data_IF_772674377627
#
_entry.id   IF_772674377627
#
_cell.length_a   1.000
_cell.length_b   1.000
_cell.length_c   1.000
_cell.angle_alpha   90.00
_cell.angle_beta   90.00
_cell.angle_gamma   90.00
#
_symmetry.space_group_name_H-M   'P 1'
#
loop_
_entity.id
_entity.type
_entity.pdbx_description
1 polymer ?
#
# COMPACT_ATOMS: atom_id res chain seq x y z
N UNK A 1 107.22 -39.44 -19.55
CA UNK A 1 106.49 -40.93 -20.16
C UNK A 1 106.04 -41.13 -19.12
N UNK A 2 104.88 -42.15 -18.37
CA UNK A 2 103.80 -42.49 -17.95
C UNK A 2 102.95 -41.15 -17.01
N UNK A 3 101.81 -40.98 -17.69
CA UNK A 3 100.28 -42.19 -17.15
C UNK A 3 100.37 -42.18 -15.83
N UNK A 4 99.28 -41.65 -14.95
CA UNK A 4 98.25 -43.08 -14.63
C UNK A 4 97.49 -41.89 -14.33
N UNK A 5 95.87 -42.79 -14.40
CA UNK A 5 94.40 -42.95 -14.29
C UNK A 5 93.72 -42.26 -13.04
N UNK A 6 93.01 -41.52 -13.64
CA UNK A 6 91.27 -40.97 -13.55
C UNK A 6 90.78 -42.01 -11.89
N UNK A 7 89.80 -41.90 -10.89
CA UNK A 7 88.40 -40.83 -11.48
C UNK A 7 88.62 -39.80 -10.20
N UNK A 8 86.87 -39.58 -9.99
CA UNK A 8 85.50 -39.76 -10.46
C UNK A 8 84.76 -38.63 -10.31
N UNK A 9 83.26 -38.49 -10.39
CA UNK A 9 81.72 -37.81 -9.84
C UNK A 9 81.68 -36.18 -9.39
N UNK A 10 81.18 -35.56 -9.78
CA UNK A 10 79.70 -34.55 -10.10
C UNK A 10 79.29 -34.55 -8.34
N UNK A 11 78.82 -33.88 -8.22
CA UNK A 11 77.50 -32.62 -7.00
C UNK A 11 77.37 -31.64 -7.57
N UNK A 12 76.57 -30.40 -7.38
CA UNK A 12 74.71 -31.07 -7.15
C UNK A 12 74.17 -29.53 -6.95
N UNK A 13 74.03 -28.65 -7.34
CA UNK A 13 73.07 -27.79 -7.12
C UNK A 13 72.53 -27.47 -5.54
N UNK A 14 72.54 -26.06 -5.03
CA UNK A 14 72.46 -25.08 -4.16
C UNK A 14 71.87 -23.98 -3.98
N UNK A 15 71.10 -23.85 -4.07
CA UNK A 15 70.15 -22.33 -4.00
C UNK A 15 70.32 -21.60 -2.99
N UNK A 16 70.26 -20.39 -2.65
CA UNK A 16 69.56 -19.53 -1.77
C UNK A 16 69.06 -18.09 -2.73
N UNK A 17 67.93 -17.65 -3.24
CA UNK A 17 67.10 -16.80 -3.40
C UNK A 17 66.49 -16.33 -2.38
N UNK A 18 67.22 -14.90 -2.03
CA UNK A 18 66.33 -14.33 -0.47
C UNK A 18 64.80 -13.33 -1.37
N UNK A 19 63.89 -14.72 -1.11
CA UNK A 19 62.58 -13.92 -1.11
C UNK A 19 62.52 -13.18 -0.25
N UNK A 20 62.11 -11.73 -0.40
CA UNK A 20 61.34 -10.61 -0.15
C UNK A 20 60.00 -11.08 0.33
N UNK A 21 59.37 -11.18 1.38
CA UNK A 21 57.90 -11.77 1.69
C UNK A 21 57.16 -10.85 1.56
N UNK A 22 56.68 -9.82 0.69
CA UNK A 22 55.99 -8.48 0.72
C UNK A 22 54.34 -9.04 0.60
N UNK A 23 54.38 -8.62 2.09
CA UNK A 23 52.96 -9.01 2.79
C UNK A 23 51.76 -7.95 2.32
N UNK A 24 50.70 -9.33 1.85
CA UNK A 24 49.72 -8.94 0.93
C UNK A 24 48.40 -9.03 1.82
N UNK A 25 48.31 -7.84 2.23
CA UNK A 25 46.96 -7.21 2.78
C UNK A 25 45.66 -8.19 2.33
N UNK A 26 45.07 -8.32 2.85
CA UNK A 26 43.74 -9.47 2.25
C UNK A 26 42.46 -8.43 1.95
N UNK A 27 42.42 -8.89 0.28
CA UNK A 27 41.76 -8.01 -0.39
C UNK A 27 40.19 -8.26 -0.26
N UNK A 28 39.66 -7.82 1.22
CA UNK A 28 37.98 -7.80 1.39
C UNK A 28 37.12 -7.70 0.32
N UNK A 29 36.78 -8.64 -0.09
CA UNK A 29 36.48 -8.50 -1.71
C UNK A 29 35.25 -7.66 -2.28
N UNK A 30 35.25 -7.77 -3.50
CA UNK A 30 34.02 -6.77 -4.47
C UNK A 30 33.14 -7.42 -4.05
N UNK A 31 33.23 -8.69 -3.71
CA UNK A 31 31.80 -9.47 -3.78
C UNK A 31 30.97 -9.32 -2.39
N UNK A 32 32.57 -9.55 -1.23
CA UNK A 32 31.49 -8.71 0.01
C UNK A 32 30.87 -7.46 0.72
N UNK A 33 31.41 -6.34 -0.40
CA UNK A 33 31.20 -5.00 -0.46
C UNK A 33 30.13 -5.01 -1.27
N UNK A 34 29.79 -5.57 -2.39
CA UNK A 34 28.18 -5.84 -2.87
C UNK A 34 27.04 -6.17 -1.75
N UNK A 35 27.58 -7.29 -1.31
CA UNK A 35 26.73 -7.86 -0.14
C UNK A 35 26.03 -6.74 1.32
N UNK A 36 27.34 -5.97 1.26
CA UNK A 36 26.97 -4.92 2.47
C UNK A 36 26.16 -4.05 1.50
N UNK A 37 26.73 -3.69 0.21
CA UNK A 37 25.97 -2.30 -0.37
C UNK A 37 24.03 -2.93 -0.48
N UNK A 38 23.79 -4.04 -1.13
CA UNK A 38 22.69 -4.87 -1.24
C UNK A 38 21.87 -4.76 0.14
N UNK A 39 22.27 -5.39 1.56
CA UNK A 39 22.05 -5.47 2.23
C UNK A 39 21.77 -3.89 3.22
N UNK A 40 22.17 -2.99 3.16
CA UNK A 40 22.43 -1.35 2.96
C UNK A 40 20.36 -1.08 2.23
N UNK A 41 20.92 -1.33 0.84
CA UNK A 41 19.61 -1.20 0.24
C UNK A 41 18.07 -1.69 0.29
N UNK A 42 18.51 -2.93 1.15
CA UNK A 42 17.24 -3.24 1.24
C UNK A 42 16.48 -2.93 2.82
N UNK A 43 17.62 -2.70 3.84
CA UNK A 43 17.35 -1.93 4.97
C UNK A 43 16.41 -0.63 5.10
N UNK A 44 16.78 -0.18 3.99
CA UNK A 44 16.40 1.30 4.01
C UNK A 44 15.29 1.77 2.91
N UNK A 45 15.17 0.51 1.91
CA UNK A 45 14.04 0.03 1.63
C UNK A 45 12.96 0.21 2.59
N UNK A 46 12.76 -1.27 3.32
CA UNK A 46 11.85 -1.58 4.72
C UNK A 46 12.14 -0.56 5.41
N UNK A 47 12.71 0.50 5.44
CA UNK A 47 12.56 1.26 6.78
C UNK A 47 11.62 2.25 5.91
N UNK A 48 11.82 2.43 4.81
CA UNK A 48 10.95 3.88 3.60
C UNK A 48 9.16 3.04 4.06
N UNK A 49 9.34 1.79 3.29
CA UNK A 49 8.11 0.58 3.47
C UNK A 49 7.55 0.73 4.45
N UNK A 50 7.70 0.76 5.51
CA UNK A 50 7.49 0.64 6.92
C UNK A 50 6.59 2.22 7.66
N UNK A 51 7.59 3.14 7.20
CA UNK A 51 7.37 4.36 7.59
C UNK A 51 6.21 4.73 6.41
N UNK A 52 5.93 4.42 5.32
CA UNK A 52 4.57 4.67 4.32
C UNK A 52 3.28 3.64 4.68
N UNK A 53 3.48 2.58 4.86
CA UNK A 53 2.53 1.41 6.00
C UNK A 53 2.19 2.35 7.12
N UNK A 54 3.03 2.90 8.21
CA UNK A 54 2.64 3.34 9.53
C UNK A 54 1.65 5.21 9.08
N UNK A 55 2.73 5.54 7.96
CA UNK A 55 1.61 6.97 7.60
C UNK A 55 0.01 6.92 6.82
N UNK A 56 0.18 5.81 6.02
CA UNK A 56 -1.25 5.48 5.45
C UNK A 56 -2.30 5.15 6.93
N UNK A 57 -1.86 3.78 7.78
CA UNK A 57 -2.66 3.57 8.84
C UNK A 57 -2.98 5.21 10.13
N UNK A 58 -1.68 5.74 10.02
CA UNK A 58 -2.14 6.88 11.06
C UNK A 58 -3.17 7.71 10.04
N UNK A 59 -3.47 7.50 9.13
CA UNK A 59 -4.56 8.42 7.48
C UNK A 59 -5.68 8.04 8.00
N UNK A 60 -5.70 6.02 7.97
CA UNK A 60 -6.99 5.37 7.84
C UNK A 60 -7.83 5.25 9.25
N UNK A 61 -6.86 5.36 10.31
CA UNK A 61 -7.49 5.49 11.65
C UNK A 61 -8.18 6.61 11.96
N UNK A 62 -7.55 7.96 11.29
CA UNK A 62 -7.75 8.78 11.38
C UNK A 62 -9.27 9.26 10.35
N UNK A 63 -9.41 9.12 9.80
CA UNK A 63 -10.22 8.92 8.70
C UNK A 63 -11.33 8.22 9.22
N UNK A 64 -11.73 6.90 9.63
CA UNK A 64 -12.28 6.06 10.76
C UNK A 64 -12.71 7.02 11.98
N UNK A 65 -11.59 7.25 12.48
CA UNK A 65 -12.35 8.64 14.03
C UNK A 65 -13.09 9.62 13.49
N UNK A 66 -12.70 10.05 12.05
CA UNK A 66 -13.93 11.78 11.69
C UNK A 66 -15.18 10.70 11.26
N UNK A 67 -15.43 9.84 10.07
CA UNK A 67 -16.35 9.06 10.14
C UNK A 67 -17.19 8.49 11.24
N UNK A 68 -16.93 8.23 12.39
CA UNK A 68 -17.31 7.89 13.52
C UNK A 68 -18.12 8.85 14.30
N UNK A 69 -17.11 10.37 14.03
CA UNK A 69 -17.56 11.54 14.75
C UNK A 69 -18.59 12.16 13.95
N UNK A 70 -18.85 12.37 12.80
CA UNK A 70 -19.80 13.32 11.97
C UNK A 70 -21.02 12.07 12.42
N UNK A 71 -22.10 12.89 12.71
CA UNK A 71 -23.84 12.43 12.70
C UNK A 71 -24.17 12.38 11.17
N UNK A 72 -23.85 12.62 10.47
CA UNK A 72 -23.56 12.42 8.79
C UNK A 72 -23.52 11.14 8.13
N UNK A 73 -24.66 10.23 8.18
CA UNK A 73 -24.11 9.11 7.54
C UNK A 73 -23.64 9.19 6.13
N UNK A 74 -22.68 8.54 5.58
CA UNK A 74 -22.00 8.63 4.41
C UNK A 74 -22.38 7.27 3.59
N UNK A 75 -22.72 7.63 2.19
CA UNK A 75 -22.64 6.12 1.21
C UNK A 75 -21.96 6.61 0.01
N UNK A 76 -21.74 5.36 -0.60
CA UNK A 76 -20.44 5.63 -2.02
C UNK A 76 -21.71 5.39 -3.01
N UNK A 77 -21.19 5.44 -4.16
CA UNK A 77 -22.23 4.97 -5.21
C UNK A 77 -21.70 4.70 -6.59
N UNK A 78 -21.27 3.94 -7.06
CA UNK A 78 -20.67 3.20 -8.09
C UNK A 78 -22.14 3.52 -9.35
N UNK A 79 -21.94 4.44 -10.44
CA UNK A 79 -23.17 4.87 -10.90
C UNK A 79 -22.76 3.66 -12.59
N UNK A 80 -21.67 3.09 -12.79
CA UNK A 80 -21.47 2.07 -14.08
C UNK A 80 -21.88 0.61 -13.58
N UNK A 81 -21.45 0.80 -11.76
CA UNK A 81 -22.02 -0.90 -12.20
C UNK A 81 -23.34 -0.58 -11.19
N UNK A 82 -23.83 0.43 -10.87
CA UNK A 82 -25.22 0.51 -9.81
C UNK A 82 -25.40 0.22 -8.71
N UNK A 83 -24.18 -0.34 -7.71
CA UNK A 83 -23.62 -0.47 -6.78
C UNK A 83 -23.54 0.65 -5.42
N UNK A 84 -24.45 0.37 -4.80
CA UNK A 84 -24.22 1.55 -3.49
C UNK A 84 -23.46 0.88 -2.07
N UNK A 85 -22.66 1.68 -1.56
CA UNK A 85 -22.22 1.31 0.01
C UNK A 85 -22.75 2.41 0.89
N UNK A 86 -23.46 2.15 1.76
CA UNK A 86 -23.63 3.01 2.98
C UNK A 86 -22.82 2.29 3.72
N UNK A 87 -22.37 3.36 4.52
CA UNK A 87 -20.97 3.24 5.31
C UNK A 87 -21.80 2.88 7.31
N UNK A 88 -21.03 2.01 7.65
CA UNK A 88 -21.41 0.70 8.73
C UNK A 88 -22.47 1.46 9.83
N UNK A 89 -22.08 3.11 9.44
CA UNK A 89 -22.69 4.44 10.38
C UNK A 89 -24.27 4.53 9.80
N UNK A 90 -24.22 4.41 8.70
CA UNK A 90 -25.39 4.58 7.94
C UNK A 90 -26.87 3.08 7.83
N UNK A 91 -25.62 1.91 8.16
CA UNK A 91 -26.97 1.15 8.08
C UNK A 91 -27.16 0.59 9.84
N UNK A 92 -26.61 1.55 10.59
CA UNK A 92 -26.60 1.73 12.23
C UNK A 92 -27.84 2.60 12.58
N UNK A 93 -27.48 3.69 11.49
CA UNK A 93 -29.17 4.55 11.59
C UNK A 93 -29.77 4.36 11.38
N UNK A 94 -30.06 3.73 10.37
CA UNK A 94 -31.35 3.45 9.06
C UNK A 94 -31.80 1.85 9.36
N UNK A 95 -31.15 1.39 10.33
CA UNK A 95 -31.19 -0.22 10.26
C UNK A 95 -31.22 -1.12 8.53
N UNK A 96 -30.36 -0.94 8.37
CA UNK A 96 -30.40 -1.79 6.98
C UNK A 96 -29.76 -2.98 7.20
N UNK A 97 -30.40 -4.37 6.97
CA UNK A 97 -29.75 -5.08 6.67
C UNK A 97 -28.42 -5.31 6.15
N UNK A 98 -26.94 -5.72 6.35
CA UNK A 98 -26.29 -5.33 5.57
C UNK A 98 -25.33 -6.25 4.22
N UNK A 99 -26.28 -5.41 3.27
CA UNK A 99 -26.07 -5.75 1.91
C UNK A 99 -25.69 -4.28 1.03
N UNK A 100 -24.97 -4.89 -0.06
CA UNK A 100 -24.86 -4.03 -1.51
C UNK A 100 -26.48 -3.52 -1.84
N UNK A 101 -26.54 -2.12 -1.68
CA UNK A 101 -27.59 -1.70 -2.26
C UNK A 101 -27.36 -1.44 -3.69
N UNK A 102 -28.93 -1.24 -4.55
CA UNK A 102 -28.81 -0.62 -5.76
C UNK A 102 -29.17 0.64 -5.32
N UNK A 103 -29.05 1.69 -6.74
CA UNK A 103 -29.69 2.87 -6.49
C UNK A 103 -31.35 2.95 -6.60
N UNK A 104 -32.10 1.35 -7.38
CA UNK A 104 -32.86 1.08 -7.30
C UNK A 104 -33.59 1.17 -5.61
N UNK A 105 -32.87 0.63 -4.89
CA UNK A 105 -33.34 0.38 -3.50
C UNK A 105 -33.11 0.90 -3.04
N UNK A 106 -32.35 1.60 -3.08
CA UNK A 106 -32.09 3.37 -2.06
C UNK A 106 -33.19 4.32 -2.79
N UNK A 107 -34.06 4.80 -4.35
CA UNK A 107 -35.18 5.20 -4.37
C UNK A 107 -36.23 4.61 -4.04
N UNK A 108 -36.34 3.64 -3.52
CA UNK A 108 -37.57 3.05 -2.75
C UNK A 108 -37.31 3.50 -1.39
N UNK A 109 -36.35 4.19 -0.52
CA UNK A 109 -36.66 4.67 0.79
C UNK A 109 -36.70 5.86 0.40
N UNK A 110 -36.82 6.64 -0.36
CA UNK A 110 -36.77 8.01 -0.29
C UNK A 110 -38.18 8.42 0.05
N UNK A 111 -38.46 9.00 0.94
CA UNK A 111 -40.13 9.24 0.79
C UNK A 111 -40.85 9.93 -0.43
N UNK A 112 -42.22 9.59 -0.22
CA UNK A 112 -42.97 9.84 -1.62
C UNK A 112 -42.98 11.48 -1.97
N UNK A 113 -43.25 12.64 -1.27
CA UNK A 113 -42.93 13.83 -1.49
C UNK A 113 -41.67 14.64 -1.63
N UNK A 114 -40.85 14.16 -1.52
CA UNK A 114 -38.78 14.37 -1.74
C UNK A 114 -38.54 13.92 -2.74
N UNK A 115 -38.94 12.68 -3.40
CA UNK A 115 -38.31 12.41 -4.53
C UNK A 115 -38.62 13.18 -5.70
N UNK A 116 -39.44 13.38 -5.97
CA UNK A 116 -39.50 14.41 -6.89
C UNK A 116 -37.95 15.29 -6.87
N UNK A 117 -37.93 16.52 -6.19
CA UNK A 117 -36.97 16.94 -5.56
C UNK A 117 -35.52 16.12 -5.51
N UNK A 118 -35.49 15.20 -5.23
CA UNK A 118 -34.23 14.45 -5.11
C UNK A 118 -34.02 13.96 -6.30
N UNK A 119 -34.67 13.19 -6.99
CA UNK A 119 -34.86 12.89 -8.36
C UNK A 119 -34.29 14.33 -9.70
N UNK A 120 -34.79 15.49 -9.35
CA UNK A 120 -34.03 16.65 -9.80
C UNK A 120 -32.70 17.21 -9.39
N UNK A 121 -32.55 16.41 -8.22
CA UNK A 121 -31.11 17.44 -7.95
C UNK A 121 -30.46 16.37 -8.50
N UNK A 122 -30.56 15.07 -8.18
CA UNK A 122 -29.67 14.13 -9.13
C UNK A 122 -29.61 14.38 -10.57
N UNK A 123 -31.04 14.34 -11.44
CA UNK A 123 -30.28 14.80 -12.80
C UNK A 123 -29.66 16.04 -13.30
N UNK A 124 -29.62 17.36 -12.27
CA UNK A 124 -28.88 18.07 -12.79
C UNK A 124 -27.36 18.08 -12.05
N UNK A 125 -27.12 17.44 -11.18
CA UNK A 125 -25.73 16.89 -10.97
C UNK A 125 -25.13 16.00 -11.74
N UNK A 126 -25.82 14.96 -12.90
CA UNK A 126 -25.52 14.20 -13.63
C UNK A 126 -25.36 14.58 -15.16
N UNK A 127 -26.12 15.80 -15.25
CA UNK A 127 -25.94 16.72 -16.55
C UNK A 127 -24.83 17.98 -16.07
N UNK A 128 -24.26 17.70 -14.76
CA UNK A 128 -22.71 18.88 -14.88
C UNK A 128 -23.46 20.45 -14.57
N UNK A 129 -25.07 20.41 -14.37
CA UNK A 129 -25.76 21.81 -14.31
C UNK A 129 -24.89 21.90 -12.78
N UNK A 130 -25.17 21.15 -11.64
CA UNK A 130 -24.68 21.43 -10.23
C UNK A 130 -23.03 20.31 -10.36
N UNK A 131 -22.19 21.11 -9.77
CA UNK A 131 -20.87 20.00 -9.31
C UNK A 131 -20.75 19.24 -8.88
N UNK A 132 -22.48 19.12 -7.73
CA UNK A 132 -22.34 17.89 -6.76
C UNK A 132 -23.80 17.98 -6.60
N UNK A 133 -24.02 16.45 -5.75
CA UNK A 133 -25.28 16.62 -5.38
C UNK A 133 -25.25 17.14 -3.99
N UNK A 134 -26.41 18.35 -3.67
CA UNK A 134 -26.94 19.52 -2.89
C UNK A 134 -28.23 19.28 -2.56
N UNK A 135 -28.43 18.42 -1.81
CA UNK A 135 -30.08 18.17 -1.29
C UNK A 135 -30.55 17.56 -0.53
N UNK A 136 -31.06 18.00 0.66
CA UNK A 136 -31.82 17.28 2.00
C UNK A 136 -32.89 16.77 1.44
N UNK A 137 -33.27 15.10 2.13
CA UNK A 137 -34.54 14.76 1.45
C UNK A 137 -34.32 13.46 3.13
N UNK A 138 -36.04 13.15 3.17
CA UNK A 138 -36.16 11.68 4.23
C UNK A 138 -36.11 10.55 3.51
N UNK A 139 -34.68 9.81 4.46
CA UNK A 139 -35.34 7.90 3.77
C UNK A 139 -35.90 7.61 5.19
N UNK A 140 -37.11 6.16 4.28
CA UNK A 140 -37.57 5.45 5.01
C UNK A 140 -36.50 4.24 6.35
N UNK A 141 -36.63 4.85 7.67
CA UNK A 141 -36.10 3.50 8.32
C UNK A 141 -36.63 2.61 8.56
N UNK A 142 -36.37 1.78 9.44
CA UNK A 142 -36.50 -0.25 9.46
C UNK A 142 -37.85 -0.16 9.99
N UNK A 143 -38.26 0.57 11.00
CA UNK A 143 -39.05 0.84 12.28
C UNK A 143 -40.08 1.10 10.92
N UNK A 144 -40.21 2.11 9.93
CA UNK A 144 -40.88 2.85 8.83
C UNK A 144 -41.15 4.26 9.50
N UNK A 145 -40.69 4.29 10.42
CA UNK A 145 -40.45 6.04 10.61
C UNK A 145 -39.62 6.84 9.12
N UNK A 146 -39.25 7.76 9.18
CA UNK A 146 -38.63 8.53 7.98
C UNK A 146 -37.98 9.66 8.59
N UNK A 147 -36.49 9.66 8.32
CA UNK A 147 -35.09 10.19 9.53
C UNK A 147 -34.43 11.42 7.83
N UNK A 148 -34.42 12.34 7.93
CA UNK A 148 -33.36 13.12 7.06
C UNK A 148 -32.07 12.56 6.77
N UNK A 149 -31.62 13.18 5.97
CA UNK A 149 -30.07 12.69 5.11
C UNK A 149 -30.09 14.07 4.74
#
# INVERSE_FOLDING_TARGET
MSEHSKPKRTAGSGKQTKRQTQSVMPAGSAAERRSKDARQIISDLQRKLNSSEAKLRASEERHSLITQAVAEGVYEWDVERNSLWPSARLIEIFGFEGRELRAGDWNELVHPDDFPLYRAALRDCFRGITPRLDCEYRIRHNDGTYRWI
#
